data_IF_300942695730
#
_entry.id   IF_300942695730
#
_cell.length_a   1.000
_cell.length_b   1.000
_cell.length_c   1.000
_cell.angle_alpha   90.00
_cell.angle_beta   90.00
_cell.angle_gamma   90.00
#
_symmetry.space_group_name_H-M   'P 1'
#
loop_
_entity.id
_entity.type
_entity.pdbx_description
1 polymer ?
#
# COMPACT_ATOMS: atom_id res chain seq x y z
N UNK A 1 -27.55 2.26 8.63
CA UNK A 1 -26.69 0.99 7.87
C UNK A 1 -26.04 1.34 6.71
N UNK A 2 -25.04 0.82 6.75
CA UNK A 2 -23.93 0.93 5.09
C UNK A 2 -24.63 0.06 4.25
N UNK A 3 -24.32 0.32 3.18
CA UNK A 3 -24.94 -0.95 1.73
C UNK A 3 -24.00 -1.91 2.08
N UNK A 4 -24.89 -3.23 1.99
CA UNK A 4 -24.20 -4.64 1.76
C UNK A 4 -22.87 -4.88 1.01
N UNK A 5 -22.34 -5.46 1.64
CA UNK A 5 -21.08 -5.56 0.90
C UNK A 5 -21.34 -6.64 -0.35
N UNK A 6 -20.39 -6.17 -1.66
CA UNK A 6 -20.86 -6.60 -2.92
C UNK A 6 -19.68 -7.96 -2.67
N UNK A 7 -18.78 -8.08 -1.85
CA UNK A 7 -17.87 -9.26 -1.62
C UNK A 7 -18.25 -10.13 -0.43
N UNK A 8 -18.68 -11.41 -0.37
CA UNK A 8 -18.73 -12.27 0.49
C UNK A 8 -17.57 -11.90 1.33
N UNK A 9 -17.88 -12.43 3.16
CA UNK A 9 -17.34 -12.31 4.11
C UNK A 9 -15.93 -12.77 3.89
N UNK A 10 -15.62 -14.47 3.03
CA UNK A 10 -14.36 -14.50 2.47
C UNK A 10 -13.55 -14.18 2.24
N UNK A 11 -14.59 -13.25 0.58
CA UNK A 11 -13.11 -12.73 -0.16
C UNK A 11 -13.03 -11.70 0.57
N UNK A 12 -13.63 -10.83 1.79
CA UNK A 12 -13.37 -9.46 2.58
C UNK A 12 -11.85 -10.48 3.29
N UNK A 13 -11.72 -11.69 3.89
CA UNK A 13 -10.64 -12.21 4.73
C UNK A 13 -9.54 -11.90 3.82
N UNK A 14 -9.92 -12.58 2.79
CA UNK A 14 -8.79 -12.89 1.53
C UNK A 14 -8.24 -11.78 1.59
N UNK A 15 -8.75 -10.53 1.14
CA UNK A 15 -7.94 -9.10 0.66
C UNK A 15 -7.21 -8.99 2.04
N UNK A 16 -7.55 -9.28 3.64
CA UNK A 16 -7.51 -8.56 4.39
C UNK A 16 -6.11 -9.11 4.52
N UNK A 17 -6.11 -10.80 4.75
CA UNK A 17 -5.07 -11.42 4.86
C UNK A 17 -3.79 -10.71 3.47
N UNK A 18 -4.09 -10.40 2.68
CA UNK A 18 -3.07 -10.51 1.40
C UNK A 18 -2.18 -8.67 1.77
N UNK A 19 -3.43 -7.77 2.72
CA UNK A 19 -3.32 -6.48 3.04
C UNK A 19 -2.05 -6.71 4.25
N UNK A 20 -2.20 -7.77 4.64
CA UNK A 20 -1.08 -7.63 6.23
C UNK A 20 0.11 -8.70 5.72
N UNK A 21 0.11 -9.14 4.64
CA UNK A 21 1.17 -9.87 4.50
C UNK A 21 2.14 -8.73 3.24
N UNK A 22 0.92 -8.13 3.06
CA UNK A 22 2.02 -6.92 2.30
C UNK A 22 2.68 -5.95 3.29
N UNK A 23 2.12 -5.58 4.31
CA UNK A 23 2.72 -4.89 5.28
C UNK A 23 3.90 -5.80 6.11
N UNK A 24 3.62 -6.84 6.41
CA UNK A 24 4.94 -7.56 6.92
C UNK A 24 5.84 -7.78 6.39
N UNK A 25 6.06 -7.72 5.01
CA UNK A 25 6.85 -7.51 3.73
C UNK A 25 7.36 -5.96 3.40
N UNK A 26 6.95 -5.13 4.19
CA UNK A 26 6.89 -3.93 4.52
C UNK A 26 6.37 -2.97 3.21
N UNK A 27 5.75 -3.46 2.67
CA UNK A 27 5.34 -2.70 1.54
C UNK A 27 3.51 -2.07 2.19
N UNK A 28 3.43 -0.67 2.02
CA UNK A 28 2.05 -0.01 2.52
C UNK A 28 1.11 -0.27 1.13
N UNK A 29 -0.09 -0.86 1.51
CA UNK A 29 -0.82 -1.29 0.40
C UNK A 29 -2.09 0.53 0.12
N UNK A 30 -1.85 1.18 -1.25
CA UNK A 30 -2.88 2.58 -0.56
C UNK A 30 -4.08 2.12 -1.07
N UNK A 31 -4.73 2.83 -0.62
CA UNK A 31 -6.70 3.19 -1.04
C UNK A 31 -6.79 3.37 -2.55
N UNK A 32 -5.99 3.18 -3.33
CA UNK A 32 -6.12 2.97 -4.92
C UNK A 32 -5.56 2.12 -5.01
N UNK A 33 -4.55 1.36 -4.96
CA UNK A 33 -4.16 -0.08 -5.17
C UNK A 33 -5.48 -0.88 -4.58
N UNK A 34 -5.67 -0.94 -3.72
CA UNK A 34 -7.18 -1.57 -3.34
C UNK A 34 -7.88 -1.87 -4.31
N UNK A 35 -8.69 -0.72 -4.31
CA UNK A 35 -9.67 -0.34 -5.11
C UNK A 35 -9.30 -1.14 -6.39
N UNK A 36 -8.15 -0.90 -6.70
CA UNK A 36 -8.08 -1.33 -8.62
C UNK A 36 -7.97 -3.55 -8.40
N UNK A 37 -7.17 -3.86 -7.01
CA UNK A 37 -7.68 -5.01 -7.19
C UNK A 37 -8.83 -5.20 -6.72
N UNK A 38 -9.42 -4.86 -6.40
CA UNK A 38 -10.86 -5.21 -5.61
C UNK A 38 -12.04 -5.34 -7.11
N UNK A 39 -11.50 -4.44 -7.72
CA UNK A 39 -12.41 -3.62 -9.23
C UNK A 39 -12.05 -4.95 -10.39
N UNK A 40 -10.79 -5.37 -10.39
CA UNK A 40 -10.51 -6.54 -10.98
C UNK A 40 -10.89 -8.07 -10.32
N UNK A 41 -10.94 -7.80 -9.18
CA UNK A 41 -11.71 -9.33 -8.38
C UNK A 41 -12.96 -9.51 -8.99
N UNK A 42 -14.08 -7.91 -8.54
CA UNK A 42 -15.32 -8.20 -9.02
C UNK A 42 -15.54 -8.64 -10.74
N UNK A 43 -14.48 -8.19 -11.41
CA UNK A 43 -14.58 -8.23 -13.11
C UNK A 43 -14.27 -9.76 -13.30
N UNK A 44 -13.67 -10.34 -12.75
CA UNK A 44 -13.06 -11.84 -12.32
C UNK A 44 -14.25 -12.75 -12.09
N UNK A 45 -14.70 -11.95 -11.23
CA UNK A 45 -15.85 -13.14 -10.42
C UNK A 45 -17.46 -12.81 -11.38
N UNK A 46 -17.31 -12.15 -11.95
CA UNK A 46 -18.64 -10.98 -13.22
C UNK A 46 -19.87 -11.12 -11.79
N UNK A 47 -19.24 -10.58 -10.88
CA UNK A 47 -19.98 -10.00 -9.64
C UNK A 47 -21.07 -8.45 -10.36
N UNK A 48 -22.48 -8.57 -10.18
CA UNK A 48 -23.20 -7.34 -10.73
C UNK A 48 -22.96 -6.73 -9.71
N UNK A 49 -22.10 -5.07 -9.71
CA UNK A 49 -21.91 -4.26 -9.23
C UNK A 49 -23.30 -3.36 -9.33
N UNK A 50 -23.59 -2.38 -8.39
CA UNK A 50 -23.99 -0.99 -9.19
C UNK A 50 -23.55 0.03 -9.37
N UNK A 51 -21.66 0.03 -9.64
CA UNK A 51 -20.95 1.18 -9.41
C UNK A 51 -21.06 1.52 -11.36
N UNK A 52 -21.77 2.33 -11.47
CA UNK A 52 -21.87 3.15 -12.61
C UNK A 52 -20.55 3.42 -13.25
N UNK A 53 -19.39 3.29 -12.67
CA UNK A 53 -18.41 3.35 -12.85
C UNK A 53 -16.87 2.57 -13.07
N UNK A 54 -17.11 1.72 -12.75
CA UNK A 54 -16.05 0.56 -12.16
C UNK A 54 -15.08 1.15 -11.26
N UNK A 55 -15.15 2.22 -10.60
CA UNK A 55 -14.50 2.85 -9.55
C UNK A 55 -15.61 3.04 -7.30
N UNK A 56 -14.83 1.82 -6.86
CA UNK A 56 -15.47 1.55 -5.67
C UNK A 56 -15.26 3.08 -5.39
N UNK A 57 -15.87 3.90 -4.51
CA UNK A 57 -16.08 5.32 -3.88
C UNK A 57 -15.21 5.14 -2.59
N UNK A 58 -14.68 6.15 -1.68
CA UNK A 58 -14.80 6.51 -0.64
C UNK A 58 -15.19 5.71 0.38
N UNK A 59 -16.64 5.74 0.51
CA UNK A 59 -17.19 5.25 1.36
C UNK A 59 -17.40 3.51 1.46
N UNK A 60 -16.89 3.46 0.48
CA UNK A 60 -16.55 1.74 0.09
C UNK A 60 -15.54 1.42 1.33
N UNK A 61 -14.79 2.07 1.02
CA UNK A 61 -13.17 2.00 1.58
C UNK A 61 -13.31 2.14 3.32
N UNK A 62 -13.91 3.02 3.43
CA UNK A 62 -14.05 3.46 4.97
C UNK A 62 -15.63 2.41 5.39
N UNK A 63 -15.97 1.88 5.15
CA UNK A 63 -16.97 0.77 5.11
C UNK A 63 -16.14 -0.40 5.76
N UNK A 64 -15.53 -1.03 4.64
CA UNK A 64 -14.47 -1.97 4.68
C UNK A 64 -13.31 -1.99 5.75
N UNK A 65 -13.19 -0.39 6.21
CA UNK A 65 -11.84 -0.05 7.18
C UNK A 65 -12.42 -0.31 8.43
N UNK A 66 -14.40 -0.28 9.11
CA UNK A 66 -14.82 -0.10 9.67
C UNK A 66 -15.36 -1.87 9.92
N UNK A 67 -15.37 -2.25 9.14
CA UNK A 67 -15.64 -3.92 9.19
C UNK A 67 -13.75 -4.49 9.80
N UNK A 68 -12.65 -4.09 9.19
CA UNK A 68 -11.83 -4.82 9.64
C UNK A 68 -10.63 -3.91 10.05
N UNK A 69 -10.94 -3.41 11.44
CA UNK A 69 -10.39 -2.19 12.05
C UNK A 69 -8.81 -2.98 12.41
N UNK A 70 -8.27 -4.54 12.28
CA UNK A 70 -7.38 -4.67 12.12
C UNK A 70 -6.23 -4.51 11.63
N UNK A 71 -6.42 -3.92 10.33
CA UNK A 71 -5.90 -3.52 8.82
C UNK A 71 -5.20 -2.12 9.78
N UNK A 72 -6.22 -1.03 10.24
CA UNK A 72 -5.17 0.25 10.48
C UNK A 72 -4.58 0.19 11.46
N UNK A 73 -4.93 -0.78 12.95
CA UNK A 73 -4.15 -1.14 13.54
C UNK A 73 -2.62 -1.13 13.03
N UNK A 74 -2.55 -2.34 12.01
CA UNK A 74 -1.45 -3.05 12.01
C UNK A 74 -0.85 -2.12 10.97
N UNK A 75 -1.49 -1.41 10.28
CA UNK A 75 -0.53 -0.17 9.04
C UNK A 75 -0.22 0.73 10.10
N UNK A 76 -0.30 0.71 11.36
CA UNK A 76 0.10 2.46 12.01
C UNK A 76 1.29 1.54 12.81
N UNK A 77 1.54 0.60 13.31
CA UNK A 77 2.16 -0.40 13.97
C UNK A 77 3.67 -0.49 13.01
N UNK A 78 3.40 -0.82 11.42
CA UNK A 78 4.65 -1.27 10.94
C UNK A 78 5.39 0.16 10.34
N UNK A 79 4.47 1.01 10.28
CA UNK A 79 4.92 2.30 9.99
C UNK A 79 5.64 3.11 11.36
N UNK A 80 5.09 2.74 12.26
CA UNK A 80 5.77 3.20 13.66
C UNK A 80 7.35 2.35 13.90
N UNK A 81 7.69 0.97 13.18
CA UNK A 81 8.20 0.18 13.66
C UNK A 81 9.63 0.45 12.28
N UNK A 82 9.20 0.52 11.56
CA UNK A 82 9.66 0.82 9.95
C UNK A 82 10.58 2.58 10.32
N UNK A 83 9.80 3.46 11.03
CA UNK A 83 10.41 4.62 11.48
C UNK A 83 11.38 4.40 13.14
N UNK A 84 11.19 3.37 13.18
CA UNK A 84 11.97 3.38 14.84
C UNK A 84 13.09 2.58 13.87
N UNK A 85 13.11 1.57 13.10
CA UNK A 85 14.67 1.12 12.24
C UNK A 85 15.17 1.96 11.86
N UNK A 86 15.22 3.20 11.25
CA UNK A 86 15.96 4.50 10.90
C UNK A 86 17.16 4.64 12.01
N UNK A 87 18.48 4.18 12.31
CA UNK A 87 19.58 4.71 13.07
C UNK A 87 20.29 5.68 12.22
N UNK A 88 20.50 6.52 12.89
CA UNK A 88 21.33 7.58 12.86
C UNK A 88 22.63 7.14 11.87
N UNK A 89 23.13 5.67 11.83
CA UNK A 89 23.94 4.88 11.46
C UNK A 89 23.68 5.06 9.55
N UNK A 90 22.64 4.09 9.83
CA UNK A 90 21.91 4.11 8.18
C UNK A 90 21.42 5.37 7.90
N UNK A 91 20.88 6.33 8.25
CA UNK A 91 20.86 7.82 8.01
C UNK A 91 22.41 8.11 7.23
N UNK A 92 23.60 8.29 8.29
CA UNK A 92 24.91 9.03 7.80
C UNK A 92 25.24 8.02 6.48
N UNK A 93 25.17 6.49 6.47
CA UNK A 93 25.92 5.95 5.23
C UNK A 93 24.82 6.12 3.96
N UNK A 94 23.43 6.31 4.15
CA UNK A 94 22.80 7.12 2.78
C UNK A 94 22.97 8.12 2.23
N UNK A 95 23.50 9.10 3.45
CA UNK A 95 24.10 10.34 2.97
C UNK A 95 25.34 10.06 2.40
N UNK A 96 26.12 9.56 2.94
CA UNK A 96 27.80 9.54 2.29
C UNK A 96 27.53 8.35 1.00
N UNK A 97 26.50 7.35 0.76
CA UNK A 97 26.57 6.64 -0.80
C UNK A 97 25.60 8.04 -1.59
N UNK A 98 24.92 8.62 -1.37
CA UNK A 98 24.43 9.70 -2.34
C UNK A 98 25.41 10.40 -2.33
N UNK A 99 25.84 11.17 -1.88
CA UNK A 99 27.15 12.51 -1.77
C UNK A 99 28.07 11.68 -3.31
N UNK A 100 28.76 9.85 -2.76
CA UNK A 100 29.61 9.49 -3.79
C UNK A 100 28.66 9.09 -4.76
N UNK A 101 27.61 9.10 -5.00
CA UNK A 101 27.08 8.79 -6.62
C UNK A 101 27.28 10.00 -7.01
N UNK A 102 26.58 11.26 -6.30
CA UNK A 102 26.54 12.80 -7.07
C UNK A 102 28.15 12.93 -7.74
N UNK A 103 28.83 12.65 -6.49
CA UNK A 103 30.23 12.97 -7.03
C UNK A 103 30.69 12.22 -7.87
N UNK A 104 30.74 11.07 -8.24
CA UNK A 104 30.99 10.13 -9.41
C UNK A 104 30.25 10.34 -10.50
N UNK A 105 29.14 10.75 -10.66
CA UNK A 105 28.02 11.35 -11.63
C UNK A 105 28.55 13.09 -12.37
N UNK A 106 29.52 13.99 -10.97
CA UNK A 106 29.82 15.12 -11.82
C UNK A 106 31.35 14.76 -12.30
N UNK A 107 32.06 14.05 -11.50
CA UNK A 107 33.26 13.43 -12.00
C UNK A 107 33.22 13.10 -13.49
N UNK A 108 31.99 11.93 -13.75
CA UNK A 108 31.53 11.27 -15.36
C UNK A 108 31.24 12.28 -15.99
N UNK A 109 30.38 12.98 -15.40
CA UNK A 109 30.24 14.39 -17.03
C UNK A 109 31.45 15.59 -17.24
N UNK A 110 32.27 15.30 -16.61
CA UNK A 110 33.76 16.20 -17.28
C UNK A 110 34.70 15.62 -17.51
N UNK A 111 34.46 14.14 -18.25
CA UNK A 111 35.65 13.51 -19.01
C UNK A 111 34.93 13.24 -20.20
N UNK A 112 34.21 13.54 -21.00
CA UNK A 112 33.50 13.50 -22.32
C UNK A 112 34.21 15.07 -23.01
N UNK A 113 34.99 14.32 -23.77
CA UNK A 113 35.51 15.73 -24.76
C UNK A 113 34.31 16.43 -25.37
#
# INVERSE_FOLDING_TARGET
MGPESYLSTEQENDLVLWILEMAKAGFSVTVHQLQDSVCKLVAKLNIKTPFKNNRLGRHWYESFKKRHPEISLRTSQNLTESRAAVTNEALSNWFLEISANQLLNACRNRLLP
#
